data_IF_860316755864
#
_entry.id   IF_860316755864
#
_cell.length_a   1.000
_cell.length_b   1.000
_cell.length_c   1.000
_cell.angle_alpha   90.00
_cell.angle_beta   90.00
_cell.angle_gamma   90.00
#
_symmetry.space_group_name_H-M   'P 1'
#
loop_
_entity.id
_entity.type
_entity.pdbx_description
1 polymer ?
#
# COMPACT_ATOMS: atom_id res chain seq x y z
N UNK A 1 -13.97 7.11 14.55
CA UNK A 1 -13.53 7.60 12.93
C UNK A 1 -14.11 6.68 13.03
N UNK A 2 -13.85 6.77 11.19
CA UNK A 2 -14.71 5.45 10.26
C UNK A 2 -13.39 5.28 10.09
N UNK A 3 -12.91 3.56 9.74
CA UNK A 3 -11.71 2.96 9.30
C UNK A 3 -11.48 3.17 8.28
N UNK A 4 -10.51 3.83 7.48
CA UNK A 4 -10.10 5.00 6.23
C UNK A 4 -9.30 3.34 5.52
N UNK A 5 -9.10 2.98 4.21
CA UNK A 5 -8.54 1.81 4.10
C UNK A 5 -7.80 2.48 2.51
N UNK A 6 -6.84 2.30 2.60
CA UNK A 6 -6.00 2.11 1.07
C UNK A 6 -6.12 1.16 -0.24
N UNK A 7 -7.08 1.41 -0.98
CA UNK A 7 -7.10 -0.19 -2.09
C UNK A 7 -6.95 0.64 -3.20
N UNK A 8 -6.97 2.16 -3.15
CA UNK A 8 -6.26 2.69 -4.82
C UNK A 8 -5.97 4.12 -4.13
N UNK A 9 -5.38 5.27 -5.20
CA UNK A 9 -5.02 6.00 -5.24
C UNK A 9 -5.92 7.31 -5.36
N UNK A 10 -7.18 6.82 -5.73
CA UNK A 10 -8.32 7.42 -5.66
C UNK A 10 -9.22 8.14 -4.36
N UNK A 11 -8.76 7.03 -3.94
CA UNK A 11 -9.70 6.85 -2.28
C UNK A 11 -9.16 8.32 -1.11
N UNK A 12 -8.29 8.90 -2.06
CA UNK A 12 -7.56 10.19 -1.33
C UNK A 12 -7.99 11.18 -1.78
N UNK A 13 -7.87 12.49 -1.49
CA UNK A 13 -7.63 13.42 -2.03
C UNK A 13 -5.83 13.67 -2.06
N UNK A 14 -5.81 14.68 -4.04
CA UNK A 14 -4.56 15.11 -3.66
C UNK A 14 -3.31 15.32 -2.64
N UNK A 15 -4.20 16.12 -1.91
CA UNK A 15 -3.01 16.89 -0.81
C UNK A 15 -2.91 15.90 0.25
N UNK A 16 -3.56 15.21 0.57
CA UNK A 16 -3.18 13.94 1.45
C UNK A 16 -2.56 12.77 0.72
N UNK A 17 -2.51 13.03 -0.46
CA UNK A 17 -1.39 12.09 -1.01
C UNK A 17 -0.20 12.97 -1.16
N UNK A 18 0.05 13.80 -1.11
CA UNK A 18 0.95 15.26 -1.59
C UNK A 18 1.90 15.27 0.08
N UNK A 19 0.79 15.14 1.04
CA UNK A 19 1.02 14.99 1.94
C UNK A 19 2.30 13.81 2.48
N UNK A 20 1.82 12.66 2.39
CA UNK A 20 2.07 11.10 2.09
C UNK A 20 3.59 11.30 1.68
N UNK A 21 3.87 11.58 0.69
CA UNK A 21 4.88 11.93 -0.11
C UNK A 21 6.00 12.78 0.63
N UNK A 22 5.32 13.96 1.69
CA UNK A 22 6.49 14.88 2.09
C UNK A 22 6.92 13.88 3.24
N UNK A 23 5.56 13.25 3.85
CA UNK A 23 5.73 12.53 5.30
C UNK A 23 7.12 11.14 4.77
N UNK A 24 7.15 10.75 3.67
CA UNK A 24 7.74 9.73 3.54
C UNK A 24 9.40 10.10 3.03
N UNK A 25 9.46 11.50 2.93
CA UNK A 25 11.07 12.08 2.36
C UNK A 25 11.02 11.98 3.97
N UNK A 26 10.01 12.90 4.88
CA UNK A 26 11.17 12.80 6.39
C UNK A 26 11.33 11.97 7.16
N UNK A 27 10.66 10.67 7.31
CA UNK A 27 10.91 9.05 7.74
C UNK A 27 12.18 9.11 6.79
N UNK A 28 12.21 9.12 5.50
CA UNK A 28 13.60 8.47 5.00
C UNK A 28 14.54 9.39 5.62
N UNK A 29 14.42 10.80 6.08
CA UNK A 29 15.74 11.36 6.36
C UNK A 29 16.28 11.35 7.79
N UNK A 30 14.84 11.33 9.04
CA UNK A 30 15.12 10.73 10.06
C UNK A 30 15.88 9.56 9.95
N UNK A 31 15.55 8.11 9.19
CA UNK A 31 15.95 6.75 9.15
C UNK A 31 17.54 6.69 9.06
N UNK A 32 18.00 7.96 8.07
CA UNK A 32 19.27 8.29 7.93
C UNK A 32 20.29 8.97 9.01
N UNK A 33 19.66 9.80 9.92
CA UNK A 33 19.64 10.48 10.70
C UNK A 33 19.80 9.56 12.27
N UNK A 34 19.15 8.35 12.06
CA UNK A 34 19.37 7.80 13.43
C UNK A 34 17.90 8.46 14.22
N UNK A 35 16.91 9.14 13.90
CA UNK A 35 15.90 9.80 14.15
C UNK A 35 14.51 9.14 14.59
N UNK A 36 14.58 7.85 13.89
CA UNK A 36 13.14 7.59 13.40
C UNK A 36 12.84 7.32 14.49
N UNK A 37 11.27 7.70 14.61
CA UNK A 37 10.06 8.19 15.23
C UNK A 37 9.36 6.48 15.28
N UNK A 38 9.41 5.84 16.66
CA UNK A 38 8.77 4.43 17.10
C UNK A 38 6.91 4.74 16.98
N UNK A 39 6.12 5.03 15.74
CA UNK A 39 5.14 5.27 15.61
C UNK A 39 4.40 4.53 15.83
N UNK A 40 4.77 2.89 15.51
CA UNK A 40 3.80 1.61 14.98
C UNK A 40 4.41 1.09 16.45
N UNK A 41 4.83 1.36 17.52
CA UNK A 41 5.11 0.69 19.15
C UNK A 41 4.35 -0.06 19.16
N UNK A 42 4.06 -1.01 19.37
CA UNK A 42 3.43 -2.13 19.95
C UNK A 42 2.02 -2.38 18.96
N UNK A 43 2.29 -2.25 17.61
CA UNK A 43 1.33 -2.38 17.00
C UNK A 43 1.82 -3.58 15.64
N UNK A 44 0.42 -4.09 15.21
CA UNK A 44 1.26 -5.74 14.34
C UNK A 44 0.36 -5.18 12.91
N UNK A 45 0.74 -5.55 12.29
CA UNK A 45 0.78 -5.23 10.74
C UNK A 45 0.65 -7.17 9.99
N UNK A 46 -0.65 -7.21 9.81
CA UNK A 46 -0.81 -8.87 8.94
C UNK A 46 -0.75 -8.82 7.46
N UNK A 47 0.10 -9.33 7.02
CA UNK A 47 0.71 -9.36 5.81
C UNK A 47 -0.16 -10.41 4.78
N UNK A 48 -1.21 -10.43 4.11
CA UNK A 48 -1.98 -11.58 3.43
C UNK A 48 -1.21 -11.77 2.08
N UNK A 49 -1.16 -12.60 1.56
CA UNK A 49 -0.89 -12.76 -0.26
C UNK A 49 -1.06 -14.13 -0.52
N UNK A 50 -1.69 -13.75 -1.87
CA UNK A 50 -2.59 -14.79 -2.31
C UNK A 50 -1.23 -14.87 -3.24
N UNK A 51 -0.66 -14.12 -4.10
CA UNK A 51 0.59 -14.03 -4.87
C UNK A 51 2.42 -13.63 -4.38
N UNK A 52 3.34 -14.66 -4.67
CA UNK A 52 4.77 -14.42 -3.83
C UNK A 52 4.94 -12.70 -4.24
N UNK A 53 5.76 -12.20 -3.44
CA UNK A 53 6.49 -10.81 -3.58
C UNK A 53 7.52 -10.17 -3.15
N UNK A 54 8.99 -10.76 -3.24
CA UNK A 54 10.00 -10.50 -2.27
C UNK A 54 9.82 -9.14 -2.05
N UNK A 55 9.64 -8.25 -3.03
CA UNK A 55 9.80 -6.85 -2.77
C UNK A 55 8.60 -6.28 -1.91
N UNK A 56 7.33 -6.37 -2.21
CA UNK A 56 6.55 -6.14 -1.75
C UNK A 56 6.39 -6.27 0.17
N UNK A 57 6.90 -7.76 0.24
CA UNK A 57 6.78 -8.60 1.35
C UNK A 57 7.98 -7.79 2.17
N UNK A 58 9.25 -7.66 1.73
CA UNK A 58 10.57 -7.57 2.40
C UNK A 58 10.79 -5.68 2.79
N UNK A 59 9.62 -4.71 1.67
CA UNK A 59 9.13 -3.13 1.90
C UNK A 59 8.44 -2.93 3.46
N UNK A 60 7.45 -4.12 3.46
CA UNK A 60 6.44 -3.72 4.46
C UNK A 60 6.81 -4.13 5.51
N UNK A 61 7.58 -5.71 5.72
CA UNK A 61 7.81 -6.13 6.72
C UNK A 61 9.24 -5.29 7.35
N UNK A 62 9.71 -4.50 6.47
CA UNK A 62 11.28 -3.87 7.24
C UNK A 62 10.72 -2.48 7.38
N UNK A 63 9.70 -1.76 7.04
CA UNK A 63 8.74 -0.85 7.22
C UNK A 63 8.14 -0.98 8.17
N UNK A 64 7.64 -1.94 8.88
CA UNK A 64 7.25 -1.86 9.89
C UNK A 64 8.17 -2.11 11.50
N UNK A 65 8.90 -2.37 11.03
CA UNK A 65 9.89 -2.85 12.43
C UNK A 65 10.63 -1.57 12.48
N UNK A 66 11.02 -1.14 11.24
CA UNK A 66 12.04 0.24 11.32
C UNK A 66 11.16 1.09 12.35
N UNK A 67 9.42 1.15 11.77
CA UNK A 67 8.71 1.88 13.08
C UNK A 67 8.21 1.78 14.26
N UNK A 68 8.42 0.72 14.68
CA UNK A 68 8.53 -0.06 16.31
C UNK A 68 7.61 -0.93 15.93
N UNK A 69 6.84 -1.38 14.82
CA UNK A 69 6.05 -2.26 15.14
C UNK A 69 6.03 -3.88 14.44
N UNK A 70 5.53 -5.07 14.76
CA UNK A 70 5.62 -5.93 13.94
C UNK A 70 5.16 -6.15 12.65
N UNK A 71 5.68 -7.23 11.88
CA UNK A 71 4.53 -8.08 10.37
C UNK A 71 4.66 -9.55 10.76
N UNK A 72 3.29 -9.74 10.65
CA UNK A 72 2.91 -11.30 10.19
C UNK A 72 2.75 -11.46 8.91
N UNK A 73 3.37 -12.58 8.35
CA UNK A 73 3.89 -12.96 6.99
C UNK A 73 2.62 -13.71 7.09
N UNK A 74 1.75 -13.90 6.24
CA UNK A 74 0.31 -15.18 5.61
C UNK A 74 0.65 -14.93 4.33
N UNK A 75 1.48 -16.49 4.18
CA UNK A 75 2.01 -16.85 2.73
C UNK A 75 0.78 -17.42 2.31
N UNK A 76 0.61 -18.23 0.75
CA UNK A 76 -0.39 -18.51 -0.01
C UNK A 76 -1.15 -19.86 0.29
N UNK A 77 -0.36 -20.57 1.24
CA UNK A 77 -0.24 -22.18 1.68
C UNK A 77 -0.67 -22.11 2.87
N UNK A 78 -0.37 -20.62 3.64
CA UNK A 78 -0.73 -21.14 5.13
C UNK A 78 -2.23 -20.30 5.46
N UNK A 79 -2.48 -19.27 4.49
CA UNK A 79 -3.74 -18.71 4.78
C UNK A 79 -5.21 -19.90 4.81
N UNK A 80 -6.38 -20.27 5.62
CA UNK A 80 -7.37 -20.92 5.64
C UNK A 80 -7.99 -20.48 4.01
N UNK A 81 -8.07 -18.50 3.66
CA UNK A 81 -8.63 -18.76 2.73
C UNK A 81 -8.63 -19.56 1.25
N UNK A 82 -7.50 -20.32 1.61
CA UNK A 82 -6.90 -21.26 0.70
C UNK A 82 -7.84 -22.29 0.89
N UNK A 83 -8.05 -22.50 2.07
CA UNK A 83 -8.84 -23.89 2.39
C UNK A 83 -10.47 -23.91 2.90
N UNK A 84 -11.64 -22.69 2.11
CA UNK A 84 -12.64 -22.13 2.12
C UNK A 84 -13.16 -21.90 3.41
N UNK A 85 -12.21 -20.70 4.12
CA UNK A 85 -12.54 -19.67 5.13
C UNK A 85 -13.37 -18.42 4.04
N UNK A 86 -14.19 -17.88 4.52
CA UNK A 86 -14.50 -16.61 3.70
C UNK A 86 -13.69 -15.69 4.02
N UNK A 87 -13.58 -14.72 2.83
CA UNK A 87 -13.03 -13.47 2.90
C UNK A 87 -13.39 -12.17 4.24
N UNK A 88 -14.57 -12.54 4.65
CA UNK A 88 -15.44 -12.05 5.52
C UNK A 88 -14.83 -12.33 6.96
N UNK A 89 -15.09 -13.47 7.33
CA UNK A 89 -14.55 -14.49 8.25
C UNK A 89 -13.04 -14.00 8.55
N UNK A 90 -12.24 -14.47 7.79
CA UNK A 90 -10.95 -13.78 7.74
C UNK A 90 -10.96 -12.25 8.02
N UNK A 91 -11.62 -11.46 7.46
CA UNK A 91 -11.38 -9.95 7.82
C UNK A 91 -11.54 -9.51 9.33
N UNK A 92 -13.19 -10.36 9.61
CA UNK A 92 -13.17 -9.92 11.09
C UNK A 92 -11.95 -11.05 11.96
N UNK A 93 -11.45 -11.91 11.84
CA UNK A 93 -10.56 -12.26 12.76
C UNK A 93 -9.41 -11.79 12.60
N UNK A 94 -8.73 -11.10 11.35
CA UNK A 94 -7.67 -10.57 11.32
C UNK A 94 -7.99 -9.15 12.08
N UNK A 95 -8.90 -8.77 12.23
CA UNK A 95 -8.65 -7.20 12.10
C UNK A 95 -9.40 -7.22 14.20
N UNK A 96 -9.48 -8.54 14.45
CA UNK A 96 -9.36 -8.03 15.69
C UNK A 96 -8.11 -8.48 16.75
N UNK A 97 -7.22 -9.07 15.80
CA UNK A 97 -5.91 -9.15 16.42
C UNK A 97 -4.89 -8.21 15.67
N UNK A 98 -4.70 -7.84 14.93
CA UNK A 98 -3.94 -6.62 13.94
C UNK A 98 -4.77 -6.18 13.88
N UNK A 99 -3.64 -4.37 13.88
CA UNK A 99 -3.74 -3.12 13.81
C UNK A 99 -3.86 -2.78 12.37
N UNK A 100 -3.21 -3.33 10.88
CA UNK A 100 -3.43 -3.19 9.70
C UNK A 100 -3.75 -4.74 9.17
N UNK A 101 -3.97 -4.29 8.05
CA UNK A 101 -3.88 -5.34 6.83
C UNK A 101 -3.69 -4.87 5.72
N UNK A 102 -2.32 -5.72 5.23
CA UNK A 102 -1.54 -5.33 3.84
C UNK A 102 -1.73 -6.63 2.99
N UNK A 103 -2.63 -6.95 1.95
CA UNK A 103 -3.08 -7.92 1.12
C UNK A 103 -2.62 -7.47 -0.36
N UNK A 104 -2.06 -8.73 -1.04
CA UNK A 104 -1.60 -8.67 -1.94
C UNK A 104 -2.45 -9.74 -2.70
N UNK A 105 -3.40 -9.48 -3.54
CA UNK A 105 -4.55 -10.40 -3.65
C UNK A 105 -4.32 -10.24 -5.60
N UNK A 106 -5.26 -11.87 -6.26
CA UNK A 106 -5.39 -11.76 -7.24
C UNK A 106 -6.53 -11.45 -8.26
N UNK A 107 -7.17 -11.04 -7.24
CA UNK A 107 -8.75 -9.89 -7.63
C UNK A 107 -9.08 -8.40 -6.95
N UNK A 108 -9.29 -7.44 -7.29
CA UNK A 108 -9.10 -6.39 -6.74
C UNK A 108 -10.87 -6.77 -5.76
N UNK A 109 -12.09 -6.96 -6.03
CA UNK A 109 -13.29 -7.56 -5.64
C UNK A 109 -12.91 -8.39 -4.07
N UNK A 110 -11.44 -9.00 -4.00
CA UNK A 110 -11.59 -9.19 -2.99
C UNK A 110 -10.96 -8.36 -1.94
N UNK A 111 -10.58 -7.97 -2.58
CA UNK A 111 -9.55 -7.12 -1.13
C UNK A 111 -10.39 -5.85 -0.92
N UNK A 112 -11.59 -5.43 -1.58
CA UNK A 112 -12.63 -4.85 -1.22
C UNK A 112 -14.02 -5.30 -0.28
N UNK A 113 -14.01 -7.11 -0.27
CA UNK A 113 -15.06 -7.45 0.36
C UNK A 113 -13.67 -7.83 1.79
N UNK A 114 -12.71 -7.78 2.02
CA UNK A 114 -12.00 -7.74 3.19
C UNK A 114 -12.02 -6.51 4.04
N UNK A 115 -11.44 -5.63 3.01
CA UNK A 115 -12.02 -3.48 3.84
C UNK A 115 -13.52 -3.90 4.34
N UNK A 116 -14.41 -4.05 3.42
CA UNK A 116 -16.01 -3.91 4.00
C UNK A 116 -16.39 -4.72 5.35
N UNK A 117 -15.44 -5.86 5.49
CA UNK A 117 -15.58 -6.34 6.64
C UNK A 117 -14.29 -6.14 7.81
N UNK A 118 -13.36 -5.52 7.86
CA UNK A 118 -12.53 -5.12 8.52
C UNK A 118 -12.35 -4.30 9.30
N UNK A 119 -11.96 -4.07 10.51
CA UNK A 119 -12.20 -2.91 11.60
C UNK A 119 -11.11 -2.14 11.65
N UNK A 120 -9.89 -2.09 11.04
CA UNK A 120 -8.95 -2.09 11.25
C UNK A 120 -8.43 -2.06 9.12
N UNK A 121 -7.12 -0.78 9.22
CA UNK A 121 -7.27 -0.09 7.83
C UNK A 121 -6.66 -1.64 6.55
N UNK A 122 -7.45 -1.41 5.53
CA UNK A 122 -7.03 -2.62 4.63
C UNK A 122 -5.89 -1.63 3.46
N UNK A 123 -4.38 -2.19 3.48
CA UNK A 123 -3.68 -1.39 2.16
C UNK A 123 -3.63 -2.65 1.19
N UNK A 124 -3.57 -2.09 0.18
CA UNK A 124 -3.54 -2.39 -1.22
C UNK A 124 -1.76 -2.61 -1.46
N UNK A 125 -1.19 -3.91 -1.34
CA UNK A 125 -0.11 -4.26 -1.79
C UNK A 125 0.39 -4.39 -3.16
N UNK A 126 -1.15 -4.84 -4.08
CA UNK A 126 -1.07 -5.17 -5.32
C UNK A 126 -2.51 -5.75 -5.79
N UNK A 127 -3.40 -5.57 -6.34
CA UNK A 127 -4.35 -6.52 -7.40
C UNK A 127 -4.34 -6.49 -8.67
N UNK A 128 -5.12 -7.24 -9.76
CA UNK A 128 -5.11 -7.12 -11.26
C UNK A 128 -5.89 -5.61 -11.42
N UNK A 129 -6.65 -5.06 -10.18
CA UNK A 129 -6.58 -3.66 -11.60
C UNK A 129 -5.64 -2.82 -10.89
N UNK A 130 -4.88 -2.66 -9.89
CA UNK A 130 -3.61 -1.39 -9.53
C UNK A 130 -2.52 -2.01 -8.71
N UNK A 131 -1.74 -1.32 -8.55
CA UNK A 131 -0.05 -1.21 -7.14
C UNK A 131 -0.21 -0.31 -7.02
N UNK A 132 -1.03 0.52 -6.40
CA UNK A 132 -1.18 2.20 -5.67
C UNK A 132 0.15 2.34 -4.75
N UNK A 133 0.90 1.40 -3.91
CA UNK A 133 2.31 1.83 -3.76
C UNK A 133 3.05 1.46 -4.05
N UNK A 134 3.49 1.04 -5.04
CA UNK A 134 4.72 1.42 -6.62
C UNK A 134 4.32 2.58 -6.55
N UNK A 135 3.26 3.23 -7.29
CA UNK A 135 3.20 4.78 -7.81
C UNK A 135 3.55 5.43 -7.02
N UNK A 136 3.21 5.56 -5.31
CA UNK A 136 3.46 6.27 -4.34
C UNK A 136 5.25 6.59 -4.32
N UNK A 137 5.90 4.94 -4.28
CA UNK A 137 7.48 4.90 -4.26
C UNK A 137 8.00 5.92 -5.68
N UNK A 138 7.29 5.49 -6.92
CA UNK A 138 7.62 6.28 -8.67
C UNK A 138 7.32 7.60 -8.34
N UNK A 139 6.74 8.21 -7.50
CA UNK A 139 6.30 9.84 -7.06
C UNK A 139 7.12 10.04 -6.27
N UNK A 140 7.32 9.73 -5.63
CA UNK A 140 8.79 9.97 -4.50
C UNK A 140 10.10 10.23 -4.80
N UNK A 141 10.09 9.22 -5.96
CA UNK A 141 11.52 9.20 -6.35
C UNK A 141 11.39 10.41 -7.59
N UNK A 142 10.40 10.59 -8.39
CA UNK A 142 10.77 11.68 -8.94
C UNK A 142 10.94 13.22 -8.61
N UNK A 143 9.87 13.11 -6.97
CA UNK A 143 10.02 14.11 -6.61
C UNK A 143 11.72 14.41 -6.14
N UNK A 144 12.13 13.72 -5.69
CA UNK A 144 14.04 13.87 -4.98
C UNK A 144 14.44 14.22 -6.07
N UNK A 145 14.16 13.47 -7.52
CA UNK A 145 15.04 13.90 -8.49
C UNK A 145 14.98 15.29 -9.26
N UNK A 146 13.68 15.49 -9.53
CA UNK A 146 13.52 15.92 -10.03
C UNK A 146 12.36 17.71 -9.83
N UNK A 147 12.11 17.40 -8.31
CA UNK A 147 11.10 18.50 -7.87
C UNK A 147 9.95 18.17 -7.73
N UNK A 148 8.76 18.89 -8.10
CA UNK A 148 7.08 18.67 -8.47
C UNK A 148 7.11 18.04 -9.65
N UNK A 149 6.55 17.06 -9.70
CA UNK A 149 6.15 16.17 -10.57
C UNK A 149 4.52 16.89 -11.40
N UNK A 150 4.03 17.95 -10.75
CA UNK A 150 2.93 18.58 -11.73
C UNK A 150 3.47 18.87 -12.91
N UNK A 151 2.79 19.37 -14.35
CA UNK A 151 2.41 19.40 -15.27
C UNK A 151 3.73 18.59 -16.02
N UNK A 152 4.39 17.70 -15.35
CA UNK A 152 5.63 16.99 -15.75
C UNK A 152 4.50 15.96 -17.12
N UNK A 153 5.78 15.68 -17.91
CA UNK A 153 5.29 14.38 -19.33
C UNK A 153 5.88 13.33 -18.93
N UNK A 154 5.23 12.32 -18.32
CA UNK A 154 5.59 10.87 -18.12
C UNK A 154 5.14 10.14 -19.19
N UNK A 155 6.01 9.35 -19.73
CA UNK A 155 5.87 8.31 -21.23
C UNK A 155 5.55 6.57 -20.34
N UNK A 156 4.29 6.50 -20.83
CA UNK A 156 4.46 4.71 -20.26
C UNK A 156 4.42 4.07 -21.58
N UNK A 157 5.51 2.91 -21.86
CA UNK A 157 5.63 2.06 -23.03
C UNK A 157 5.69 0.89 -22.27
N UNK A 158 5.03 -0.04 -23.28
CA UNK A 158 4.27 -1.39 -22.71
C UNK A 158 3.09 -1.75 -22.81
N UNK A 159 2.80 -2.60 -22.40
CA UNK A 159 1.42 -3.22 -21.96
C UNK A 159 0.65 -2.68 -20.94
N UNK A 160 -0.70 -2.60 -21.06
CA UNK A 160 -2.07 -1.94 -19.93
C UNK A 160 -1.92 -3.08 -19.10
N UNK A 161 -1.42 -3.11 -18.22
CA UNK A 161 -1.50 -3.58 -17.05
C UNK A 161 -1.74 -2.95 -15.88
N UNK A 162 -1.77 -3.60 -14.54
CA UNK A 162 -2.16 -2.79 -13.22
C UNK A 162 -1.66 -1.48 -12.93
N UNK A 163 0.23 -1.50 -13.67
CA UNK A 163 0.97 -0.28 -13.09
C UNK A 163 0.19 0.64 -14.24
N UNK A 164 0.04 -0.01 -15.36
CA UNK A 164 0.07 1.44 -16.10
C UNK A 164 -1.16 1.97 -16.10
N UNK A 165 -2.42 0.89 -15.43
CA UNK A 165 -3.79 1.74 -14.43
C UNK A 165 -3.58 2.92 -13.34
N UNK A 166 -2.33 2.34 -12.45
CA UNK A 166 -1.97 3.28 -11.39
C UNK A 166 -1.61 4.41 -11.79
N UNK A 167 -0.73 4.49 -12.77
CA UNK A 167 -0.03 6.02 -13.12
C UNK A 167 -1.01 6.89 -13.67
N UNK A 168 -1.78 6.19 -15.03
CA UNK A 168 -3.34 6.87 -15.12
C UNK A 168 -3.91 7.85 -14.05
N UNK A 169 -3.86 6.78 -12.61
CA UNK A 169 -4.85 7.45 -11.62
C UNK A 169 -3.67 8.49 -10.87
N UNK A 170 -2.39 8.04 -10.82
CA UNK A 170 -1.42 8.95 -10.57
C UNK A 170 -1.60 10.30 -11.12
N UNK A 171 -1.79 10.18 -12.57
CA UNK A 171 -1.45 11.45 -13.55
C UNK A 171 -2.64 12.62 -12.71
N UNK A 172 -4.16 11.96 -12.37
CA UNK A 172 -5.03 12.68 -12.39
C UNK A 172 -4.38 13.08 -10.95
N UNK A 173 -4.07 12.55 -9.55
CA UNK A 173 -3.60 12.67 -8.31
C UNK A 173 -2.68 14.09 -8.53
N UNK A 174 -1.74 13.43 -8.77
CA UNK A 174 -0.46 14.91 -9.23
C UNK A 174 -0.29 15.40 -10.17
N UNK A 175 -1.42 15.34 -10.77
CA UNK A 175 -1.69 16.59 -12.34
C UNK A 175 -0.24 16.77 -13.29
N UNK A 176 0.22 15.69 -13.70
CA UNK A 176 0.96 15.30 -14.66
C UNK A 176 0.23 14.73 -15.69
N UNK A 177 1.11 14.85 -16.84
CA UNK A 177 0.44 14.76 -18.25
C UNK A 177 1.23 12.84 -18.56
N UNK A 178 0.40 11.73 -18.89
CA UNK A 178 0.95 10.46 -18.90
C UNK A 178 0.51 10.52 -20.46
N UNK A 179 1.66 9.48 -21.30
CA UNK A 179 1.60 9.14 -22.38
C UNK A 179 2.07 7.99 -22.94
#
# INVERSE_FOLDING_TARGET
MTCRHFLSLLDFPSEDLQQLIEKAMDLKSGLRQGQLSSVMKGKTLAMVFEKASTRTRVSFEIGANQLGGSALFLSPGDSQMSRGESLADTARVLSSMADLIVMRTLAHERLTEVAQHSQVPVINAMSDTSHPCQLLADILTFVEHRGSIANATVAWIGDGNNVCQSWINAARQFGFNLR
#
